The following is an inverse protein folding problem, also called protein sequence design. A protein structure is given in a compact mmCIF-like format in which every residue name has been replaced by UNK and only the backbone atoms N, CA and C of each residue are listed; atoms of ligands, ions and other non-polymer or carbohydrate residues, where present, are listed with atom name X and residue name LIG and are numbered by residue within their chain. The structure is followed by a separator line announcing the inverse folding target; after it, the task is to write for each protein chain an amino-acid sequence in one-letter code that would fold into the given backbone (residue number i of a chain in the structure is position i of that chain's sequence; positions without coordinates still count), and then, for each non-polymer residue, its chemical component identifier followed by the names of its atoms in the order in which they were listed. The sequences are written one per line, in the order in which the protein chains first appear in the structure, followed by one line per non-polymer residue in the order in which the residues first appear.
data_IF_583520660022
#
_entry.id   IF_583520660022
#
_cell.length_a   1.000
_cell.length_b   1.000
_cell.length_c   1.000
_cell.angle_alpha   90.00
_cell.angle_beta   90.00
_cell.angle_gamma   90.00
#
_symmetry.space_group_name_H-M   'P 1'
#
loop_
_entity.id
_entity.type
_entity.pdbx_description
1 polymer ?
#
# COMPACT_ATOMS: atom_id res chain seq x y z
N UNK A 1 -13.50 -2.81 -16.86
CA UNK A 1 -13.64 -3.53 -15.61
C UNK A 1 -12.65 -4.01 -14.67
N UNK A 2 -11.52 -4.30 -15.41
CA UNK A 2 -10.08 -4.06 -14.68
C UNK A 2 -9.76 -3.08 -13.97
N UNK A 3 -10.14 -2.01 -14.47
CA UNK A 3 -9.66 -0.54 -14.18
C UNK A 3 -10.80 -0.30 -12.95
N UNK A 4 -11.61 -0.75 -12.98
CA UNK A 4 -12.62 -0.29 -11.73
C UNK A 4 -12.28 -1.51 -10.80
N UNK A 5 -12.09 -2.87 -11.08
CA UNK A 5 -11.49 -3.71 -10.03
C UNK A 5 -10.53 -3.01 -9.19
N UNK A 6 -9.53 -2.86 -9.80
CA UNK A 6 -8.34 -2.10 -9.42
C UNK A 6 -8.44 -1.02 -8.68
N UNK A 7 -9.25 -0.05 -8.90
CA UNK A 7 -9.86 1.14 -8.11
C UNK A 7 -10.27 0.79 -6.54
N UNK A 8 -11.27 -0.02 -6.56
CA UNK A 8 -11.92 -0.69 -5.97
C UNK A 8 -10.96 -1.22 -4.64
N UNK A 9 -9.87 -1.58 -5.12
CA UNK A 9 -9.08 -2.74 -3.96
C UNK A 9 -8.30 -1.71 -3.75
N UNK A 10 -7.60 -0.16 -3.99
CA UNK A 10 -7.01 0.68 -3.86
C UNK A 10 -7.66 1.72 -2.60
N UNK A 11 -9.12 1.09 -2.40
CA UNK A 11 -9.88 1.64 -1.60
C UNK A 11 -10.08 1.03 -0.29
N UNK A 12 -10.25 -0.27 -0.77
CA UNK A 12 -9.76 -0.88 0.50
C UNK A 12 -8.76 -1.23 1.32
N UNK A 13 -7.27 -0.82 0.29
CA UNK A 13 -5.84 -0.82 1.27
C UNK A 13 -6.36 0.46 1.80
N UNK A 14 -6.50 1.76 1.67
CA UNK A 14 -6.74 3.29 1.77
C UNK A 14 -7.40 2.93 3.34
N UNK A 15 -8.27 2.26 3.12
CA UNK A 15 -9.16 2.30 4.74
C UNK A 15 -8.42 1.25 5.90
N UNK A 16 -7.66 0.07 5.32
CA UNK A 16 -7.06 -0.21 5.87
C UNK A 16 -5.67 0.06 6.53
N UNK A 17 -5.11 0.82 5.65
CA UNK A 17 -4.10 1.46 6.36
C UNK A 17 -4.66 2.85 7.18
N UNK A 18 -6.03 3.33 7.43
CA UNK A 18 -5.99 4.23 8.42
C UNK A 18 -6.35 3.90 9.69
N UNK A 19 -6.25 2.21 9.93
CA UNK A 19 -6.75 1.69 11.16
C UNK A 19 -5.20 0.93 11.68
N UNK A 20 -4.18 0.72 11.22
CA UNK A 20 -2.90 0.38 11.59
C UNK A 20 -2.21 1.12 12.40
N UNK A 21 -1.23 0.51 13.32
CA UNK A 21 -1.04 1.52 14.28
C UNK A 21 0.37 0.92 14.10
N UNK A 22 0.83 -0.47 13.75
CA UNK A 22 2.36 -0.49 13.78
C UNK A 22 3.02 0.26 12.35
N UNK A 23 4.05 0.87 12.78
CA UNK A 23 4.47 1.70 11.65
C UNK A 23 5.47 0.69 10.01
N UNK A 24 5.77 -0.68 11.00
CA UNK A 24 6.61 -1.56 9.78
C UNK A 24 5.23 -1.99 8.93
N UNK A 25 4.15 -2.43 9.50
CA UNK A 25 2.89 -2.53 8.82
C UNK A 25 2.19 -1.70 8.26
N UNK A 26 2.33 -0.21 8.48
CA UNK A 26 2.06 0.79 7.45
C UNK A 26 3.03 0.84 6.28
N UNK A 27 3.91 0.82 6.72
CA UNK A 27 4.87 0.66 5.00
C UNK A 27 5.06 0.03 4.22
N UNK A 28 4.63 -1.40 4.75
CA UNK A 28 3.96 -2.72 3.93
C UNK A 28 2.75 -1.98 3.34
N UNK A 29 1.97 -1.92 3.53
CA UNK A 29 0.34 -1.67 3.07
C UNK A 29 0.78 -0.32 2.15
N UNK A 30 1.48 0.82 2.28
CA UNK A 30 2.09 1.29 1.38
C UNK A 30 2.54 1.06 0.25
N UNK A 31 4.02 0.38 0.30
CA UNK A 31 4.10 -0.21 -1.22
C UNK A 31 3.33 -1.37 -1.93
N UNK A 32 2.49 -2.34 -1.04
CA UNK A 32 1.18 -2.56 -1.82
C UNK A 32 0.45 -1.49 -2.60
N UNK A 33 -0.06 -0.53 -1.58
CA UNK A 33 -1.01 0.59 -2.45
C UNK A 33 -0.25 1.10 -4.07
N UNK A 34 0.79 1.77 -3.77
CA UNK A 34 2.12 1.99 -4.73
C UNK A 34 2.24 1.14 -5.98
N UNK A 35 2.07 0.34 -5.76
CA UNK A 35 1.98 -1.11 -6.57
C UNK A 35 0.64 -1.20 -7.21
N UNK A 36 -0.06 -0.55 -6.57
CA UNK A 36 -1.56 -0.78 -6.72
C UNK A 36 -2.15 0.70 -8.05
N UNK A 37 -1.55 1.38 -7.42
CA UNK A 37 -1.18 2.88 -8.63
C UNK A 37 -0.58 2.51 -10.06
N UNK A 38 0.69 2.13 -9.82
CA UNK A 38 1.81 1.79 -10.68
C UNK A 38 0.86 1.04 -11.87
N UNK A 39 -0.03 -0.13 -11.21
CA UNK A 39 -0.92 -0.87 -12.54
C UNK A 39 -1.88 0.05 -12.73
N UNK A 40 -3.24 0.92 -12.34
CA UNK A 40 -3.83 1.58 -13.03
C UNK A 40 -2.97 2.65 -13.69
N UNK A 41 -2.17 3.35 -13.42
CA UNK A 41 -1.76 4.56 -14.30
C UNK A 41 -1.18 3.68 -15.50
N UNK A 42 -0.58 2.46 -15.37
CA UNK A 42 0.03 1.85 -16.69
C UNK A 42 -0.82 1.53 -17.65
N UNK A 43 -1.87 1.05 -17.01
CA UNK A 43 -3.09 0.73 -17.92
C UNK A 43 -4.06 2.27 -18.40
N UNK A 44 -3.76 3.32 -18.07
CA UNK A 44 -4.56 4.91 -18.31
C UNK A 44 -3.77 5.02 -19.23
N UNK A 45 -2.92 4.19 -19.38
CA UNK A 45 -1.30 5.45 -20.36
C UNK A 45 -0.69 4.43 -21.41
N UNK A 46 -0.17 5.04 -22.89
CA UNK A 46 -0.46 4.51 -23.93
C UNK A 46 1.16 3.63 -23.32
N UNK A 47 2.10 4.53 -22.57
CA UNK A 47 3.01 3.93 -22.40
C UNK A 47 3.36 3.34 -20.56
N UNK A 48 3.94 2.28 -20.78
CA UNK A 48 4.23 2.44 -19.13
C UNK A 48 5.87 2.60 -18.55
N UNK A 49 5.80 3.88 -19.21
CA UNK A 49 7.42 4.71 -18.95
C UNK A 49 6.92 5.48 -17.71
N UNK A 50 5.88 5.98 -17.42
CA UNK A 50 5.21 6.85 -16.66
C UNK A 50 4.98 6.42 -15.19
N UNK A 51 4.31 5.01 -15.76
CA UNK A 51 4.30 4.18 -14.23
C UNK A 51 5.31 3.64 -13.49
N UNK A 52 6.32 3.07 -14.58
CA UNK A 52 7.26 2.70 -13.99
C UNK A 52 8.75 3.91 -13.22
N UNK A 53 8.59 5.36 -14.09
CA UNK A 53 9.38 5.91 -13.12
C UNK A 53 8.68 6.36 -11.78
N UNK A 54 7.54 6.31 -11.57
CA UNK A 54 6.34 6.05 -10.29
C UNK A 54 7.03 4.86 -9.47
N UNK A 55 6.78 4.10 -9.88
CA UNK A 55 7.47 2.84 -9.01
C UNK A 55 8.56 2.61 -8.39
N UNK A 56 9.71 3.28 -9.02
CA UNK A 56 11.29 3.05 -9.10
C UNK A 56 11.78 4.14 -7.85
N UNK A 57 10.97 5.55 -8.21
CA UNK A 57 11.18 6.55 -6.82
C UNK A 57 10.63 6.14 -5.85
N UNK A 58 9.22 5.94 -5.70
CA UNK A 58 8.66 5.41 -4.78
C UNK A 58 8.60 4.52 -4.17
N UNK A 59 9.53 3.06 -4.54
CA UNK A 59 10.04 1.91 -3.71
C UNK A 59 11.15 2.33 -3.20
N UNK A 60 12.09 3.07 -3.98
CA UNK A 60 13.67 3.70 -3.87
C UNK A 60 13.16 4.47 -2.07
N UNK A 61 12.43 5.58 -1.81
CA UNK A 61 11.87 6.41 -0.94
C UNK A 61 11.13 5.47 0.45
N UNK A 62 10.46 4.33 -0.11
CA UNK A 62 10.02 3.15 0.96
C UNK A 62 10.72 2.44 1.51
N UNK A 63 11.56 1.79 0.99
CA UNK A 63 13.08 1.10 1.44
C UNK A 63 13.82 2.02 2.53
N UNK A 64 14.28 3.35 2.05
CA UNK A 64 15.10 4.42 3.25
C UNK A 64 14.15 4.36 4.64
N UNK A 65 12.45 4.82 4.21
CA UNK A 65 12.16 5.01 5.48
C UNK A 65 11.55 3.60 6.54
N UNK A 66 11.71 1.90 5.67
CA UNK A 66 12.03 1.14 6.29
C UNK A 66 12.99 0.93 6.80
N UNK A 67 14.25 1.68 6.31
CA UNK A 67 15.33 1.03 7.31
C UNK A 67 15.67 1.75 8.63
N UNK A 68 15.11 3.21 8.11
CA UNK A 68 14.58 3.80 9.60
C UNK A 68 13.76 3.63 10.69
N UNK A 69 12.64 3.16 9.99
CA UNK A 69 11.64 2.67 11.34
C UNK A 69 12.07 1.76 11.78
N UNK A 70 12.63 0.52 11.02
CA UNK A 70 13.34 -0.34 11.53
C UNK A 70 14.67 -0.59 12.45
N UNK A 71 15.35 0.52 12.77
CA UNK A 71 16.46 1.14 13.79
C UNK A 71 16.01 1.80 14.94
N UNK A 72 14.60 2.79 14.81
CA UNK A 72 14.49 3.07 15.84
C UNK A 72 13.17 2.35 16.29
N UNK A 73 12.19 1.80 15.93
CA UNK A 73 11.42 0.77 16.56
C UNK A 73 11.62 -0.52 17.33
N UNK A 74 11.55 -0.61 18.80
CA UNK A 74 11.23 -1.90 19.26
C UNK A 74 10.30 -2.57 18.66
N UNK A 75 10.86 -4.08 18.31
CA UNK A 75 9.70 -4.99 17.58
C UNK A 75 8.61 -5.21 18.21
N UNK A 76 7.64 -5.01 18.45
CA UNK A 76 6.41 -4.91 19.64
C UNK A 76 6.02 -6.13 18.78
N UNK A 77 5.06 -7.10 19.27
CA UNK A 77 4.62 -7.86 18.69
C UNK A 77 3.20 -7.25 17.90
N UNK A 78 3.48 -7.85 16.49
CA UNK A 78 2.30 -7.50 15.59
C UNK A 78 0.77 -8.26 16.23
N UNK A 79 0.10 -7.45 16.46
CA UNK A 79 -1.21 -7.83 16.65
C UNK A 79 -2.24 -7.59 15.66
N UNK A 80 -3.01 -8.20 15.00
CA UNK A 80 -3.68 -7.91 13.69
C UNK A 80 -5.34 -7.79 14.63
N UNK A 81 -6.05 -6.69 14.33
CA UNK A 81 -7.14 -6.87 14.61
C UNK A 81 -8.39 -7.36 13.86
N UNK A 82 -9.20 -8.30 14.50
CA UNK A 82 -10.19 -8.52 13.81
C UNK A 82 -11.63 -8.19 12.58
N UNK A 83 -11.59 -6.81 13.77
CA UNK A 83 -12.47 -5.66 13.01
C UNK A 83 -11.78 -5.24 12.11
N UNK A 84 -10.24 -5.04 11.66
CA UNK A 84 -10.21 -4.74 10.45
C UNK A 84 -10.20 -5.56 8.91
N UNK A 85 -10.43 -7.08 9.46
CA UNK A 85 -10.98 -7.74 8.62
C UNK A 85 -12.21 -7.93 8.14
N UNK A 86 -12.99 -7.61 9.27
CA UNK A 86 -14.39 -7.83 9.24
C UNK A 86 -14.63 -6.10 8.32
N UNK A 87 -14.42 -5.54 8.68
CA UNK A 87 -14.29 -4.17 7.66
C UNK A 87 -14.13 -3.95 6.22
N UNK A 88 -12.88 -4.85 5.84
CA UNK A 88 -12.51 -5.00 4.71
C UNK A 88 -13.38 -5.71 4.06
N UNK A 89 -14.18 -6.38 4.32
CA UNK A 89 -15.42 -7.66 3.95
C UNK A 89 -16.45 -6.79 3.29
N UNK A 90 -16.84 -5.57 4.30
CA UNK A 90 -17.88 -5.09 3.91
C UNK A 90 -17.68 -3.99 2.74
N UNK A 91 -16.81 -3.28 2.51
CA UNK A 91 -16.23 -2.50 1.61
C UNK A 91 -16.25 -3.36 0.11
N UNK A 92 -15.83 -4.22 0.01
CA UNK A 92 -16.01 -5.41 -0.84
C UNK A 92 -17.42 -5.39 -1.55
#
# INVERSE_FOLDING_TARGET
MTQMILSLMIMISSFIFMQMNHPLAMGLMLLMQTFLICLITGLMTKSFWFSYILFLIFLGGMLVLFIYVTSLASNEMFSMSMNLMIFSLIIL
#
